data_IF_676540084672
#
_entry.id   IF_676540084672
#
_cell.length_a   1.000
_cell.length_b   1.000
_cell.length_c   1.000
_cell.angle_alpha   90.00
_cell.angle_beta   90.00
_cell.angle_gamma   90.00
#
_symmetry.space_group_name_H-M   'P 1'
#
loop_
_entity.id
_entity.type
_entity.pdbx_description
1 polymer ?
#
# COMPACT_ATOMS: atom_id res chain seq x y z
N UNK A 1 13.09 17.35 -26.88
CA UNK A 1 14.20 16.62 -26.08
C UNK A 1 13.73 17.43 -24.63
N UNK A 2 13.79 18.18 -24.59
CA UNK A 2 14.08 19.44 -22.93
C UNK A 2 12.24 18.91 -22.16
N UNK A 3 11.38 18.89 -23.09
CA UNK A 3 10.08 18.37 -22.50
C UNK A 3 10.09 16.94 -22.09
N UNK A 4 10.67 15.95 -22.34
CA UNK A 4 10.55 14.82 -22.57
C UNK A 4 11.25 14.34 -20.96
N UNK A 5 12.56 14.91 -21.08
CA UNK A 5 13.34 14.91 -19.67
C UNK A 5 12.83 15.31 -18.83
N UNK A 6 12.14 16.50 -18.95
CA UNK A 6 11.89 17.05 -17.68
C UNK A 6 10.44 16.20 -17.16
N UNK A 7 9.38 15.62 -17.89
CA UNK A 7 8.54 14.88 -17.77
C UNK A 7 9.17 13.60 -17.05
N UNK A 8 9.86 13.26 -17.68
CA UNK A 8 10.87 11.65 -17.19
C UNK A 8 11.61 11.82 -15.66
N UNK A 9 12.00 13.54 -15.43
CA UNK A 9 12.32 13.68 -13.87
C UNK A 9 11.01 13.65 -13.14
N UNK A 10 9.94 14.27 -13.85
CA UNK A 10 8.83 14.18 -13.09
C UNK A 10 8.28 13.13 -12.51
N UNK A 11 8.53 12.12 -13.18
CA UNK A 11 7.73 10.83 -13.19
C UNK A 11 8.71 10.18 -11.92
N UNK A 12 9.76 10.03 -12.28
CA UNK A 12 10.97 9.74 -11.65
C UNK A 12 10.60 10.01 -9.86
N UNK A 13 10.39 11.01 -9.99
CA UNK A 13 10.28 11.94 -8.63
C UNK A 13 8.92 11.40 -7.62
N UNK A 14 7.83 11.00 -8.46
CA UNK A 14 7.03 10.49 -7.99
C UNK A 14 6.42 9.24 -7.81
N UNK A 15 7.12 8.27 -8.63
CA UNK A 15 7.15 6.81 -8.68
C UNK A 15 7.36 6.10 -8.55
N UNK A 16 7.67 5.07 -8.39
CA UNK A 16 8.31 4.10 -7.72
C UNK A 16 8.87 3.22 -9.19
N UNK A 17 10.32 3.46 -9.70
CA UNK A 17 10.66 2.31 -10.46
C UNK A 17 10.66 0.90 -11.13
N UNK A 18 9.95 0.13 -10.04
CA UNK A 18 10.31 -1.19 -9.40
C UNK A 18 8.74 -1.61 -10.41
N UNK A 19 7.84 -1.13 -9.93
CA UNK A 19 6.21 -1.46 -9.49
C UNK A 19 5.29 -0.17 -10.91
N UNK A 20 6.13 0.98 -10.78
CA UNK A 20 4.97 2.33 -11.62
C UNK A 20 4.55 2.59 -10.82
N UNK A 21 3.95 2.37 -9.41
CA UNK A 21 3.20 2.85 -8.47
C UNK A 21 3.72 4.64 -8.07
N UNK A 22 2.57 5.20 -7.19
CA UNK A 22 3.08 6.21 -6.17
C UNK A 22 4.08 5.87 -5.41
N UNK A 23 5.15 6.63 -5.39
CA UNK A 23 5.99 6.77 -4.42
C UNK A 23 5.51 7.22 -3.10
N UNK A 24 6.65 6.97 -2.11
CA UNK A 24 6.17 7.49 -0.74
C UNK A 24 5.95 9.18 -0.67
N UNK A 25 6.51 9.95 -1.39
CA UNK A 25 6.30 11.48 -1.68
C UNK A 25 5.15 11.95 -2.43
N UNK A 26 4.88 10.89 -3.50
CA UNK A 26 3.74 11.25 -3.62
C UNK A 26 2.41 10.59 -2.97
N UNK A 27 2.52 9.87 -2.56
CA UNK A 27 1.44 9.00 -1.33
C UNK A 27 1.49 10.47 0.00
N UNK A 28 2.68 11.21 0.25
CA UNK A 28 2.10 12.22 1.38
C UNK A 28 1.63 13.17 0.79
N UNK A 29 1.48 13.65 -0.23
CA UNK A 29 0.72 14.36 -1.02
C UNK A 29 -0.71 13.99 -1.08
N UNK A 30 -1.29 13.15 -0.91
CA UNK A 30 -2.32 12.58 -0.97
C UNK A 30 -3.26 12.50 -0.32
N UNK A 31 -2.33 11.75 1.04
CA UNK A 31 -2.72 11.76 2.27
C UNK A 31 -2.84 13.04 2.49
N UNK A 32 -2.05 14.18 2.59
CA UNK A 32 -2.22 15.53 3.01
C UNK A 32 -3.71 15.91 2.55
N UNK A 33 -3.66 16.00 0.94
CA UNK A 33 -5.14 16.37 0.89
C UNK A 33 -6.43 16.29 1.50
N UNK A 34 -6.27 14.21 1.46
CA UNK A 34 -7.57 13.86 2.04
C UNK A 34 -7.41 14.28 3.93
N UNK A 35 -6.64 14.11 4.79
CA UNK A 35 -6.84 15.10 6.10
C UNK A 35 -6.95 16.30 6.16
N UNK A 36 -6.78 17.06 5.20
CA UNK A 36 -7.30 18.87 4.78
C UNK A 36 -8.63 18.77 4.37
N UNK A 37 -9.40 17.67 3.81
CA UNK A 37 -10.49 17.58 2.85
C UNK A 37 -11.32 16.96 4.22
N UNK A 38 -10.81 16.19 4.51
CA UNK A 38 -11.71 15.43 6.16
C UNK A 38 -11.94 16.54 7.21
N UNK A 39 -11.30 17.77 7.16
CA UNK A 39 -10.96 18.77 8.41
C UNK A 39 -12.17 19.57 8.10
N UNK A 40 -12.14 19.73 6.77
CA UNK A 40 -12.68 20.68 5.70
C UNK A 40 -14.46 20.17 6.02
N UNK A 41 -14.84 18.96 5.85
CA UNK A 41 -16.12 18.28 5.54
C UNK A 41 -15.87 17.05 6.39
N UNK A 42 -16.93 16.81 8.13
CA UNK A 42 -16.60 16.17 8.38
C UNK A 42 -17.36 14.30 7.58
N UNK A 43 -18.22 14.80 6.29
CA UNK A 43 -18.90 13.52 5.86
C UNK A 43 -17.41 13.09 4.71
N UNK A 44 -16.45 13.70 4.82
CA UNK A 44 -15.42 13.05 4.00
C UNK A 44 -14.56 11.72 4.86
N UNK A 45 -15.23 10.39 4.36
CA UNK A 45 -14.22 9.51 5.61
C UNK A 45 -13.25 9.28 4.33
N UNK A 46 -12.01 8.85 5.14
CA UNK A 46 -11.15 7.96 4.43
C UNK A 46 -10.54 7.04 5.10
N UNK A 47 -9.80 5.88 4.27
CA UNK A 47 -8.74 4.86 5.66
C UNK A 47 -8.00 4.82 4.93
N UNK A 48 -6.59 4.39 5.78
CA UNK A 48 -5.04 4.29 5.14
C UNK A 48 -4.87 2.59 5.43
N UNK A 49 -4.71 2.18 5.08
CA UNK A 49 -4.05 0.59 4.73
C UNK A 49 -2.52 0.63 4.85
N UNK A 50 -1.61 -0.13 5.84
CA UNK A 50 -0.36 -0.02 5.55
C UNK A 50 -0.46 -1.39 5.27
N UNK A 51 0.41 -1.91 4.48
CA UNK A 51 0.63 -3.47 3.97
C UNK A 51 2.43 -3.58 3.69
N UNK A 52 2.33 -5.03 4.59
CA UNK A 52 4.07 -5.14 4.60
C UNK A 52 3.52 -6.66 4.53
N UNK A 53 4.49 -7.69 3.52
CA UNK A 53 4.69 -8.94 2.98
C UNK A 53 5.29 -9.65 3.80
N UNK A 54 4.76 -10.31 4.87
CA UNK A 54 5.31 -11.41 5.47
C UNK A 54 6.14 -12.45 4.66
N UNK A 55 7.75 -12.28 5.23
CA UNK A 55 8.70 -13.61 4.97
C UNK A 55 9.09 -12.88 3.51
N UNK A 56 9.39 -11.83 3.35
CA UNK A 56 9.97 -11.22 1.89
C UNK A 56 11.38 -11.54 1.78
N UNK A 57 12.21 -11.16 3.28
CA UNK A 57 13.78 -11.31 3.28
C UNK A 57 13.56 -12.40 2.68
N UNK A 58 12.83 -13.71 3.43
CA UNK A 58 13.11 -15.43 3.11
C UNK A 58 12.92 -15.35 1.61
N UNK A 59 12.06 -14.60 0.62
CA UNK A 59 11.94 -15.10 -0.80
C UNK A 59 13.43 -14.40 -1.41
N UNK A 60 13.65 -13.44 -0.82
CA UNK A 60 14.70 -12.75 -1.69
C UNK A 60 16.19 -13.95 -1.33
N UNK A 61 16.59 -13.88 0.07
CA UNK A 61 17.45 -14.63 0.43
C UNK A 61 17.48 -16.24 0.03
N UNK A 62 16.62 -16.78 -0.48
CA UNK A 62 16.66 -18.23 -1.07
C UNK A 62 16.19 -18.39 -2.39
N UNK A 63 15.56 -17.27 -3.21
CA UNK A 63 15.06 -17.21 -4.67
C UNK A 63 16.09 -16.03 -5.27
N UNK A 64 16.52 -15.17 -4.90
CA UNK A 64 17.29 -14.02 -5.64
C UNK A 64 16.14 -12.74 -5.60
N UNK A 65 17.00 -11.63 -5.79
CA UNK A 65 16.54 -10.32 -5.65
C UNK A 65 15.43 -10.16 -7.12
N UNK A 66 15.46 -11.15 -8.02
CA UNK A 66 14.77 -10.84 -9.31
C UNK A 66 13.77 -11.65 -9.42
N UNK A 67 13.77 -12.17 -7.63
CA UNK A 67 12.57 -13.09 -8.30
C UNK A 67 11.69 -12.73 -6.80
N UNK A 68 12.59 -12.07 -5.84
CA UNK A 68 11.80 -11.15 -5.30
C UNK A 68 11.13 -9.44 -5.54
N UNK A 69 11.89 -8.67 -6.98
CA UNK A 69 11.29 -7.83 -7.84
C UNK A 69 10.16 -8.47 -8.08
N UNK A 70 10.16 -9.31 -8.99
CA UNK A 70 9.22 -10.40 -9.59
C UNK A 70 7.68 -10.39 -8.90
N UNK A 71 8.00 -10.57 -7.75
CA UNK A 71 7.40 -11.05 -6.62
C UNK A 71 6.16 -9.64 -6.44
N UNK A 72 7.10 -8.58 -6.26
CA UNK A 72 6.41 -7.27 -5.58
C UNK A 72 5.67 -7.12 -6.31
N UNK A 73 5.92 -7.06 -8.07
CA UNK A 73 5.00 -6.29 -9.29
C UNK A 73 3.83 -7.04 -8.91
N UNK A 74 3.99 -8.33 -8.91
CA UNK A 74 2.80 -9.20 -9.23
C UNK A 74 1.96 -9.11 -7.97
N UNK A 75 2.48 -8.70 -6.38
CA UNK A 75 1.48 -8.56 -5.69
C UNK A 75 0.67 -7.04 -5.86
N UNK A 76 1.79 -6.04 -6.24
CA UNK A 76 1.64 -4.96 -6.46
C UNK A 76 -0.16 -4.64 -7.54
N UNK A 77 0.01 -5.74 -8.54
CA UNK A 77 -0.90 -5.55 -10.22
C UNK A 77 -2.33 -6.65 -9.25
N UNK A 78 -2.46 -7.62 -7.86
CA UNK A 78 -3.09 -8.11 -7.50
C UNK A 78 -3.86 -7.39 -6.77
N UNK A 79 -3.01 -6.59 -5.97
CA UNK A 79 -3.97 -5.72 -5.26
C UNK A 79 -4.49 -4.61 -5.84
N UNK A 80 -3.64 -4.42 -6.77
CA UNK A 80 -4.43 -2.46 -7.74
C UNK A 80 -6.12 -3.22 -7.97
N UNK A 81 -5.88 -4.55 -8.96
CA UNK A 81 -7.22 -5.42 -9.27
C UNK A 81 -8.24 -5.35 -8.38
N UNK A 82 -7.95 -4.98 -7.14
CA UNK A 82 -9.40 -5.06 -6.12
C UNK A 82 -9.50 -3.28 -5.72
N UNK A 83 -8.97 -2.49 -5.85
CA UNK A 83 -9.13 -1.26 -5.61
C UNK A 83 -9.97 -0.53 -6.47
N UNK A 84 -10.59 0.67 -5.94
CA UNK A 84 -11.32 1.65 -6.55
C UNK A 84 -10.43 2.09 -7.96
N UNK A 85 -11.22 3.10 -8.72
CA UNK A 85 -9.83 3.80 -9.44
C UNK A 85 -9.73 5.47 -8.69
N UNK A 86 -10.15 5.08 -7.84
CA UNK A 86 -10.53 6.71 -6.99
C UNK A 86 -9.13 6.58 -5.56
N UNK A 87 -9.19 4.95 -5.56
CA UNK A 87 -8.36 4.62 -4.43
C UNK A 87 -6.37 4.59 -5.36
N UNK A 88 -6.04 5.11 -3.80
CA UNK A 88 -4.30 5.55 -4.07
C UNK A 88 -3.40 4.21 -3.68
N UNK A 89 -3.19 3.34 -4.36
CA UNK A 89 -1.80 2.26 -4.13
C UNK A 89 -0.29 2.84 -4.20
N UNK A 90 0.27 2.83 -3.06
CA UNK A 90 1.26 3.49 -3.40
C UNK A 90 3.10 2.59 -2.62
N UNK A 91 4.37 2.37 -3.34
CA UNK A 91 4.92 1.58 -3.01
C UNK A 91 5.71 2.34 -2.15
N UNK A 92 5.85 2.17 -0.46
CA UNK A 92 6.59 2.90 0.33
C UNK A 92 8.56 2.96 0.29
N UNK A 93 8.59 1.57 0.20
CA UNK A 93 10.37 1.21 0.01
C UNK A 93 9.96 -0.54 0.58
N UNK A 94 11.20 -1.08 0.07
CA UNK A 94 11.02 -2.49 -0.13
C UNK A 94 9.70 -3.21 -0.03
N UNK A 95 9.51 -4.08 1.23
CA UNK A 95 8.29 -4.80 0.82
C UNK A 95 6.76 -4.06 1.60
N UNK A 96 7.19 -2.91 1.56
CA UNK A 96 6.01 -1.82 2.39
C UNK A 96 5.22 -0.88 0.92
N UNK A 97 4.26 -1.11 1.30
CA UNK A 97 2.48 -0.90 0.42
C UNK A 97 1.42 0.04 1.16
N UNK A 98 1.30 1.11 0.93
CA UNK A 98 -0.02 2.18 1.24
C UNK A 98 -0.78 2.01 0.57
N UNK A 99 -1.89 1.80 1.16
CA UNK A 99 -3.30 1.96 0.35
C UNK A 99 -4.25 3.17 0.94
N UNK A 100 -4.60 4.64 0.52
CA UNK A 100 -5.54 5.74 0.62
C UNK A 100 -6.78 5.05 0.03
N UNK A 101 -7.76 4.75 0.97
CA UNK A 101 -9.39 4.67 0.48
C UNK A 101 -10.26 6.28 0.90
N UNK A 102 -10.31 7.30 0.11
CA UNK A 102 -11.43 7.87 0.37
C UNK A 102 -12.36 7.98 -0.40
N UNK A 103 -13.65 9.05 0.15
CA UNK A 103 -15.06 8.68 0.10
C UNK A 103 -15.41 7.27 0.30
N UNK A 104 -15.13 6.69 1.53
CA UNK A 104 -15.57 5.13 1.49
C UNK A 104 -16.98 6.03 2.69
N UNK A 105 -17.80 4.46 2.57
CA UNK A 105 -19.39 5.19 3.00
C UNK A 105 -18.95 4.59 4.73
N UNK A 106 -18.36 3.94 4.91
CA UNK A 106 -18.33 3.73 6.60
C UNK A 106 -16.80 3.06 6.76
N UNK A 107 -16.41 2.80 7.75
CA UNK A 107 -15.08 2.48 8.44
C UNK A 107 -14.93 1.40 8.13
N UNK A 108 -16.34 0.05 8.03
CA UNK A 108 -16.42 -1.19 8.01
C UNK A 108 -16.13 -1.75 6.53
N UNK A 109 -16.28 -0.37 5.62
CA UNK A 109 -16.05 -0.69 4.29
C UNK A 109 -14.78 -0.87 3.81
N UNK A 110 -13.87 -0.28 4.71
CA UNK A 110 -12.18 -0.64 4.98
C UNK A 110 -11.54 -1.61 5.52
N UNK A 111 -12.37 -1.99 6.42
CA UNK A 111 -11.95 -3.59 6.75
C UNK A 111 -12.31 -4.78 6.29
N UNK A 112 -13.65 -4.48 4.77
CA UNK A 112 -14.15 -5.18 4.46
C UNK A 112 -12.84 -5.36 2.63
N UNK A 113 -12.56 -4.05 2.96
CA UNK A 113 -11.66 -4.50 1.61
C UNK A 113 -10.41 -4.74 2.40
N UNK A 114 -9.67 -4.79 3.38
CA UNK A 114 -8.36 -5.29 3.61
C UNK A 114 -8.80 -6.86 3.75
N UNK A 115 -10.26 -7.67 4.09
CA UNK A 115 -10.30 -8.86 4.44
C UNK A 115 -9.98 -9.02 2.35
N UNK A 116 -10.89 -8.92 1.50
CA UNK A 116 -10.44 -9.02 0.20
C UNK A 116 -9.13 -9.00 -0.15
N UNK A 117 -8.19 -8.09 0.21
CA UNK A 117 -7.00 -8.00 -0.02
C UNK A 117 -5.88 -9.18 0.47
N UNK A 118 -6.19 -9.47 1.68
CA UNK A 118 -5.60 -10.68 2.36
C UNK A 118 -5.95 -12.00 2.07
N UNK A 119 -7.29 -12.31 1.24
CA UNK A 119 -7.69 -13.28 0.74
C UNK A 119 -6.82 -13.10 -0.63
N UNK A 120 -7.14 -12.10 -1.29
CA UNK A 120 -6.33 -12.19 -2.86
C UNK A 120 -4.72 -12.69 -2.75
N UNK A 121 -4.03 -11.97 -1.88
CA UNK A 121 -2.68 -12.44 -1.66
C UNK A 121 -1.91 -13.61 -1.16
N UNK A 122 -3.09 -14.36 -0.48
CA UNK A 122 -3.30 -15.85 -0.08
C UNK A 122 -2.87 -16.91 -1.29
N UNK A 123 -3.26 -16.26 -2.26
CA UNK A 123 -3.40 -17.21 -3.22
C UNK A 123 -1.79 -17.86 -3.90
N UNK A 124 -1.61 -19.01 -4.26
CA UNK A 124 0.26 -18.42 -4.85
C UNK A 124 0.08 -17.44 -5.90
N UNK A 125 1.86 -17.52 -5.99
CA UNK A 125 2.49 -16.83 -6.82
C UNK A 125 3.22 -17.64 -8.23
N UNK A 126 2.59 -17.53 -9.30
CA UNK A 126 3.99 -18.45 -9.93
C UNK A 126 5.00 -17.41 -10.72
N UNK A 127 5.77 -17.46 -10.33
CA UNK A 127 7.36 -16.63 -10.67
C UNK A 127 8.40 -17.48 -11.43
N UNK A 128 8.28 -17.41 -12.68
CA UNK A 128 9.08 -19.00 -13.54
C UNK A 128 8.01 -20.14 -13.40
N UNK A 129 8.74 -20.89 -13.30
CA UNK A 129 8.68 -22.22 -12.98
C UNK A 129 8.27 -22.71 -11.36
N UNK A 130 8.33 -21.98 -10.35
CA UNK A 130 8.13 -21.64 -8.95
C UNK A 130 6.99 -21.28 -8.30
N UNK A 131 6.34 -22.03 -7.71
CA UNK A 131 4.59 -21.76 -7.38
C UNK A 131 5.40 -21.05 -6.05
N UNK A 132 4.80 -19.86 -5.48
CA UNK A 132 5.15 -18.92 -4.02
C UNK A 132 3.70 -18.90 -3.65
N UNK A 133 3.82 -18.84 -1.71
CA UNK A 133 3.05 -18.46 -1.28
C UNK A 133 3.54 -17.77 -0.47
N UNK A 134 2.73 -16.32 -0.46
CA UNK A 134 2.82 -14.94 0.15
C UNK A 134 1.63 -15.03 1.20
N UNK A 135 1.74 -14.49 2.17
CA UNK A 135 1.14 -13.21 3.32
C UNK A 135 1.10 -12.42 3.54
N UNK A 136 0.68 -11.26 4.01
CA UNK A 136 0.61 -10.22 4.62
C UNK A 136 -0.13 -9.03 5.57
N UNK A 137 0.93 -9.05 6.57
CA UNK A 137 -0.19 -8.06 6.97
C UNK A 137 -0.58 -6.58 6.92
N UNK A 138 -1.64 -6.13 7.25
CA UNK A 138 -2.28 -4.96 7.18
C UNK A 138 -2.45 -4.29 7.92
N UNK A 139 -2.29 -2.79 8.54
CA UNK A 139 -2.70 -2.02 9.61
C UNK A 139 -3.86 -0.81 9.03
N UNK A 140 -4.33 -0.41 9.75
CA UNK A 140 -5.68 0.58 9.12
C UNK A 140 -5.35 1.57 10.00
N UNK A 141 -5.80 2.84 9.53
CA UNK A 141 -5.98 4.07 10.33
C UNK A 141 -7.33 4.64 9.66
N UNK A 142 -8.05 5.53 10.57
CA UNK A 142 -9.55 6.32 9.89
C UNK A 142 -9.36 7.63 10.10
N UNK A 143 -9.75 8.37 9.18
CA UNK A 143 -10.35 9.92 9.85
C UNK A 143 -10.68 10.30 11.29
N UNK A 144 -11.90 9.31 11.38
CA UNK A 144 -12.38 9.60 12.61
C UNK A 144 -11.05 9.49 14.19
N UNK A 145 -10.20 9.32 13.91
CA UNK A 145 -8.90 9.76 14.83
C UNK A 145 -8.55 11.26 14.93
N UNK A 146 -9.37 11.73 14.38
CA UNK A 146 -8.50 13.09 14.12
C UNK A 146 -7.51 13.52 14.07
N UNK A 147 -6.66 13.19 12.91
CA UNK A 147 -5.32 13.34 12.81
C UNK A 147 -5.43 14.67 11.72
N UNK A 148 -4.40 15.28 11.93
CA UNK A 148 -3.84 17.21 12.13
C UNK A 148 -2.78 16.41 10.41
N UNK A 149 -1.66 15.77 11.13
CA UNK A 149 -0.62 15.14 10.45
C UNK A 149 -0.71 14.30 10.02
N UNK A 150 -0.60 14.23 8.19
CA UNK A 150 -0.09 12.91 7.86
C UNK A 150 0.43 12.23 8.73
N UNK A 151 1.71 12.52 8.43
CA UNK A 151 3.28 11.19 9.17
C UNK A 151 2.36 10.85 10.22
N UNK A 152 1.75 11.42 10.94
CA UNK A 152 0.95 10.53 12.28
C UNK A 152 -0.39 9.51 11.76
N UNK A 153 -0.76 9.98 10.89
CA UNK A 153 -1.43 8.69 9.95
C UNK A 153 -0.80 7.58 9.78
N UNK A 154 0.08 7.93 8.93
CA UNK A 154 1.27 6.40 8.17
C UNK A 154 1.58 6.29 9.72
N UNK A 155 2.20 6.73 10.60
CA UNK A 155 2.85 6.10 11.66
C UNK A 155 2.14 5.45 12.29
N UNK A 156 0.85 5.19 12.82
CA UNK A 156 -0.04 4.40 13.37
C UNK A 156 -0.24 3.45 12.83
N UNK A 157 -0.89 3.37 11.37
CA UNK A 157 -0.55 2.28 10.65
C UNK A 157 0.26 1.39 10.46
N UNK A 158 1.60 1.88 10.49
CA UNK A 158 2.31 1.13 10.67
C UNK A 158 2.57 0.08 12.20
N UNK A 159 2.31 0.93 13.43
CA UNK A 159 2.36 0.43 14.19
C UNK A 159 0.94 -0.56 14.33
N UNK A 160 0.03 -0.47 13.97
CA UNK A 160 -0.94 -1.81 13.66
C UNK A 160 -0.79 -2.46 13.14
N UNK A 161 -0.01 -2.74 11.59
CA UNK A 161 0.83 -3.41 11.22
C UNK A 161 1.46 -4.42 11.62
N UNK A 162 2.26 -4.25 12.74
CA UNK A 162 3.77 -4.44 13.27
C UNK A 162 2.60 -5.04 14.53
N UNK A 163 1.68 -4.78 15.08
CA UNK A 163 1.15 -5.40 15.86
C UNK A 163 -0.15 -7.05 15.21
N UNK A 164 -0.40 -6.39 14.00
CA UNK A 164 -0.85 -7.40 13.19
C UNK A 164 0.15 -8.47 12.94
N UNK A 165 1.36 -8.55 12.35
CA UNK A 165 2.32 -9.11 12.38
C UNK A 165 2.72 -10.20 13.75
N UNK A 166 2.69 -9.67 14.75
CA UNK A 166 2.93 -10.14 16.14
C UNK A 166 1.91 -11.14 16.68
N UNK A 167 0.61 -11.22 16.36
CA UNK A 167 -0.39 -11.65 16.63
C UNK A 167 -0.80 -12.93 15.54
N UNK A 168 -0.36 -12.93 14.50
CA UNK A 168 -0.42 -13.51 13.26
C UNK A 168 0.11 -14.55 13.11
N UNK A 169 1.53 -14.74 13.85
CA UNK A 169 2.40 -15.52 13.54
C UNK A 169 2.52 -16.93 14.12
N UNK A 170 0.96 -17.19 13.90
CA UNK A 170 1.18 -18.75 14.96
C UNK A 170 1.80 -19.33 13.54
#
# INVERSE_FOLDING_TARGET
>A
ARRHAEASLQHLAFHDSLTGLPNRRRFMECLAGAVARSQADPAHVWALMFIDFDRFKLVNDSLGHHVGDELLVQMARRVQEKLRPNDVLARLGGDEFAILAERIGHERDAVVLAERLMDALQRPFMLGSEEITASASIGITFCAFGYQAPEDVLRDADTAMYKAKGEGRA
#
